data_IF_544770825137
#
_entry.id   IF_544770825137
#
_cell.length_a   1.000
_cell.length_b   1.000
_cell.length_c   1.000
_cell.angle_alpha   90.00
_cell.angle_beta   90.00
_cell.angle_gamma   90.00
#
_symmetry.space_group_name_H-M   'P 1'
#
loop_
_entity.id
_entity.type
_entity.pdbx_description
1 polymer ?
#
# COMPACT_ATOMS: atom_id res chain seq x y z
N UNK A 1 34.97 -0.52 -1.44
CA UNK A 1 34.35 0.21 -2.30
C UNK A 1 33.76 -1.29 -2.92
N UNK A 2 32.89 -1.28 -3.52
CA UNK A 2 32.23 -2.32 -4.27
C UNK A 2 32.91 -2.21 -5.73
N UNK A 3 33.11 -3.59 -6.01
CA UNK A 3 33.73 -3.61 -7.61
C UNK A 3 32.62 -2.97 -8.35
N UNK A 4 33.26 -2.15 -9.64
CA UNK A 4 32.82 -1.70 -10.57
C UNK A 4 31.81 -2.71 -11.21
N UNK A 5 30.37 -1.43 -11.44
CA UNK A 5 29.58 -2.76 -12.09
C UNK A 5 29.84 -3.27 -13.63
N UNK A 6 29.62 -4.05 -14.11
CA UNK A 6 30.15 -4.39 -15.76
C UNK A 6 28.93 -3.18 -16.35
N UNK A 7 29.58 -2.84 -17.38
CA UNK A 7 29.15 -2.04 -18.29
C UNK A 7 27.70 -2.16 -18.95
N UNK A 8 27.64 -3.80 -19.51
CA UNK A 8 26.63 -4.47 -20.24
C UNK A 8 25.26 -4.37 -18.96
N UNK A 9 25.81 -4.25 -17.73
CA UNK A 9 24.34 -3.97 -17.18
C UNK A 9 23.74 -2.60 -16.79
N UNK A 10 25.10 -1.41 -17.11
CA UNK A 10 24.86 0.03 -17.15
C UNK A 10 23.87 0.11 -18.07
N UNK A 11 24.15 -0.57 -19.50
CA UNK A 11 23.74 0.13 -20.56
C UNK A 11 22.10 -0.20 -20.34
N UNK A 12 21.76 -1.62 -19.80
CA UNK A 12 20.95 -2.46 -19.20
C UNK A 12 20.03 -1.04 -18.68
N UNK A 13 20.29 -0.81 -17.53
CA UNK A 13 19.97 0.10 -16.50
C UNK A 13 18.98 1.25 -17.51
N UNK A 14 20.17 1.84 -18.49
CA UNK A 14 19.90 3.28 -18.87
C UNK A 14 18.75 2.61 -20.04
N UNK A 15 18.68 1.88 -20.53
CA UNK A 15 17.50 1.25 -21.28
C UNK A 15 16.23 1.16 -20.50
N UNK A 16 16.50 0.78 -19.48
CA UNK A 16 15.16 0.52 -18.78
C UNK A 16 14.52 1.82 -18.67
N UNK A 17 15.61 2.36 -17.64
CA UNK A 17 15.68 4.16 -17.19
C UNK A 17 14.97 4.73 -18.59
N UNK A 18 15.16 4.43 -19.72
CA UNK A 18 14.47 5.32 -20.33
C UNK A 18 13.14 5.11 -20.86
N UNK A 19 12.92 3.91 -20.82
CA UNK A 19 11.33 3.18 -21.12
C UNK A 19 10.35 3.95 -20.15
N UNK A 20 11.12 3.61 -18.46
CA UNK A 20 10.33 4.42 -17.36
C UNK A 20 9.95 5.72 -17.17
N UNK A 21 11.20 6.44 -17.37
CA UNK A 21 11.01 8.11 -17.88
C UNK A 21 9.90 8.28 -18.55
N UNK A 22 9.06 7.87 -19.79
CA UNK A 22 8.13 7.93 -20.41
C UNK A 22 6.69 8.10 -19.56
N UNK A 23 6.79 7.73 -18.18
CA UNK A 23 5.86 7.76 -17.16
C UNK A 23 4.10 7.27 -17.85
N UNK A 24 4.77 6.18 -19.19
CA UNK A 24 3.42 5.83 -19.86
C UNK A 24 2.65 4.68 -18.55
N UNK A 25 3.45 3.71 -18.39
CA UNK A 25 3.18 2.53 -17.35
C UNK A 25 4.14 2.48 -16.36
N UNK A 26 3.50 1.96 -14.79
CA UNK A 26 4.21 1.92 -13.44
C UNK A 26 5.77 1.43 -14.05
N UNK A 27 6.34 1.73 -13.10
CA UNK A 27 8.37 0.89 -13.55
C UNK A 27 8.12 -0.07 -13.07
N UNK A 28 7.76 -0.20 -12.20
CA UNK A 28 7.55 -2.31 -12.01
C UNK A 28 7.61 -2.96 -12.63
N UNK A 29 6.09 -2.50 -13.81
CA UNK A 29 5.51 -3.43 -15.00
C UNK A 29 6.94 -3.08 -16.08
N UNK A 30 7.21 -1.36 -16.34
CA UNK A 30 8.36 -1.51 -17.35
C UNK A 30 9.50 -2.33 -16.99
N UNK A 31 10.03 -2.55 -15.98
CA UNK A 31 11.10 -3.41 -15.24
C UNK A 31 11.03 -5.06 -15.55
N UNK A 32 9.65 -5.17 -15.22
CA UNK A 32 9.31 -6.70 -15.18
C UNK A 32 9.41 -7.02 -16.52
N UNK A 33 8.99 -5.93 -17.45
CA UNK A 33 8.70 -6.23 -18.99
C UNK A 33 10.01 -6.46 -19.74
N UNK A 34 10.79 -5.59 -19.32
CA UNK A 34 12.54 -5.32 -19.42
C UNK A 34 13.10 -6.40 -19.41
N UNK A 35 13.30 -6.80 -18.08
CA UNK A 35 13.70 -8.24 -17.56
C UNK A 35 13.38 -9.52 -18.29
N UNK A 36 11.77 -9.35 -18.54
CA UNK A 36 11.18 -10.90 -19.37
C UNK A 36 11.42 -10.86 -21.19
N UNK A 37 11.96 -9.53 -21.14
CA UNK A 37 12.77 -9.69 -22.82
C UNK A 37 14.12 -9.78 -22.96
N UNK A 38 14.78 -9.43 -21.46
CA UNK A 38 16.35 -9.73 -21.80
C UNK A 38 16.36 -11.15 -20.72
N UNK A 39 16.22 -12.15 -21.42
CA UNK A 39 16.26 -13.51 -20.21
C UNK A 39 17.82 -13.61 -20.05
N UNK A 40 18.81 -13.22 -20.68
CA UNK A 40 20.14 -13.50 -20.28
C UNK A 40 20.63 -12.77 -19.00
N UNK A 41 19.71 -11.66 -18.75
CA UNK A 41 19.60 -11.32 -16.80
C UNK A 41 19.74 -12.25 -15.98
N UNK A 42 20.90 -12.33 -15.39
CA UNK A 42 20.28 -13.31 -14.35
C UNK A 42 19.57 -12.69 -12.83
N UNK A 43 19.60 -13.37 -11.74
CA UNK A 43 18.66 -12.85 -10.73
C UNK A 43 19.04 -11.29 -10.03
N UNK A 44 21.07 -11.43 -10.32
CA UNK A 44 21.34 -10.58 -9.69
C UNK A 44 21.68 -9.38 -10.71
N UNK A 45 21.32 -9.39 -11.91
CA UNK A 45 21.40 -8.56 -12.54
C UNK A 45 20.31 -7.67 -12.79
N UNK A 46 18.80 -8.87 -12.49
CA UNK A 46 17.56 -7.98 -12.58
C UNK A 46 17.23 -7.48 -11.59
N UNK A 47 17.94 -7.92 -9.95
CA UNK A 47 18.05 -6.35 -8.78
C UNK A 47 18.70 -5.17 -8.93
N UNK A 48 20.19 -5.55 -10.01
CA UNK A 48 20.22 -4.12 -9.65
C UNK A 48 19.84 -3.43 -10.60
N UNK A 49 19.60 -3.54 -11.83
CA UNK A 49 19.05 -2.59 -12.79
C UNK A 49 17.83 -2.11 -11.86
N UNK A 50 16.96 -3.18 -11.03
CA UNK A 50 15.73 -2.24 -10.35
C UNK A 50 16.13 -1.52 -9.79
N UNK A 51 17.54 -1.86 -8.83
CA UNK A 51 17.84 -0.76 -8.02
C UNK A 51 18.29 0.41 -8.37
N UNK A 52 19.00 0.35 -9.97
CA UNK A 52 19.56 1.35 -10.47
C UNK A 52 18.04 2.41 -10.50
N UNK A 53 17.60 1.83 -11.57
CA UNK A 53 16.02 2.50 -12.28
C UNK A 53 15.01 3.19 -10.99
N UNK A 54 14.85 2.33 -10.15
CA UNK A 54 14.04 2.59 -8.93
C UNK A 54 15.08 3.80 -8.20
N UNK A 55 16.19 3.40 -8.03
CA UNK A 55 16.86 5.06 -7.41
C UNK A 55 16.96 6.14 -8.13
N UNK A 56 17.38 6.43 -9.30
CA UNK A 56 17.16 6.98 -9.98
C UNK A 56 15.80 8.02 -10.27
N UNK A 57 14.85 7.10 -10.07
CA UNK A 57 13.61 7.74 -10.10
C UNK A 57 12.67 8.37 -9.11
N UNK A 58 13.41 7.85 -7.88
CA UNK A 58 13.28 8.28 -6.86
C UNK A 58 14.14 10.01 -6.34
N UNK A 59 15.20 10.14 -6.55
CA UNK A 59 16.13 11.20 -6.67
C UNK A 59 16.24 11.65 -7.74
N UNK A 60 15.36 11.51 -8.62
CA UNK A 60 14.88 12.37 -9.95
C UNK A 60 15.50 13.74 -10.51
N UNK A 61 15.22 14.38 -9.69
CA UNK A 61 15.36 16.06 -9.64
C UNK A 61 16.99 16.32 -9.11
N UNK A 62 17.82 15.73 -8.05
CA UNK A 62 18.66 15.61 -7.91
C UNK A 62 20.03 15.05 -8.85
N UNK A 63 19.27 13.75 -8.72
CA UNK A 63 20.02 13.03 -10.51
C UNK A 63 20.31 13.90 -11.49
N UNK A 64 19.03 14.70 -12.12
CA UNK A 64 19.25 15.39 -13.35
C UNK A 64 19.86 16.64 -12.78
N UNK A 65 20.21 16.81 -11.55
CA UNK A 65 20.71 18.61 -11.84
C UNK A 65 22.32 18.32 -11.64
N UNK A 66 22.78 17.25 -11.68
CA UNK A 66 24.56 16.81 -11.72
C UNK A 66 24.66 16.01 -13.13
N UNK A 67 23.73 15.64 -13.77
CA UNK A 67 24.10 14.63 -14.99
C UNK A 67 24.63 15.58 -15.81
N UNK A 68 25.11 15.22 -16.83
CA UNK A 68 25.65 16.15 -18.25
C UNK A 68 24.57 16.30 -18.84
N UNK A 69 23.58 15.74 -18.82
CA UNK A 69 22.08 16.08 -19.90
C UNK A 69 21.27 15.14 -18.86
N UNK A 70 20.17 16.37 -18.49
CA UNK A 70 18.83 15.93 -17.84
C UNK A 70 18.10 15.26 -18.18
N UNK A 71 18.15 14.76 -20.01
CA UNK A 71 17.05 13.92 -20.67
C UNK A 71 17.44 12.75 -20.84
N UNK A 72 18.79 12.64 -20.77
CA UNK A 72 19.57 11.42 -21.38
C UNK A 72 19.55 10.56 -19.92
N UNK A 73 19.36 9.29 -20.44
CA UNK A 73 19.12 8.12 -19.77
C UNK A 73 20.51 7.24 -19.39
N UNK A 74 21.21 7.52 -20.03
CA UNK A 74 22.85 7.39 -19.99
C UNK A 74 23.79 8.22 -18.77
N UNK A 75 23.35 9.41 -19.22
CA UNK A 75 23.90 10.48 -18.20
C UNK A 75 23.41 10.33 -17.18
N UNK A 76 21.93 9.76 -16.72
CA UNK A 76 21.27 10.11 -15.41
C UNK A 76 21.44 8.47 -14.48
N UNK A 77 21.69 7.51 -15.76
CA UNK A 77 22.37 6.46 -14.80
C UNK A 77 23.60 7.01 -14.08
N UNK A 78 24.85 7.19 -15.45
CA UNK A 78 26.08 8.01 -14.58
C UNK A 78 26.44 8.69 -13.44
N UNK A 79 25.27 9.58 -13.98
CA UNK A 79 25.05 10.94 -12.44
C UNK A 79 24.58 10.23 -11.22
N UNK A 80 23.62 9.04 -11.20
CA UNK A 80 23.40 8.03 -10.12
C UNK A 80 24.34 7.40 -9.58
N UNK A 81 25.50 6.42 -10.16
CA UNK A 81 25.90 6.09 -10.24
C UNK A 81 27.51 6.32 -9.55
N UNK A 82 27.69 7.83 -9.82
CA UNK A 82 28.84 8.62 -9.33
C UNK A 82 28.72 8.87 -7.96
N UNK A 83 27.09 9.38 -7.00
CA UNK A 83 27.03 9.26 -6.04
C UNK A 83 26.61 10.65 -5.98
N UNK A 84 27.67 12.09 -6.96
CA UNK A 84 27.26 13.37 -6.59
C UNK A 84 25.88 13.94 -6.54
N UNK A 85 24.46 13.42 -6.63
CA UNK A 85 23.43 13.44 -6.10
C UNK A 85 23.07 13.78 -5.29
N UNK A 86 24.09 12.86 -4.09
CA UNK A 86 23.90 12.40 -2.62
C UNK A 86 23.53 14.64 -1.76
N UNK A 87 24.28 15.08 -2.54
CA UNK A 87 24.71 16.42 -2.03
C UNK A 87 23.23 17.37 -2.58
N UNK A 88 22.17 17.05 -3.38
CA UNK A 88 21.50 17.89 -4.06
C UNK A 88 20.51 18.30 -2.94
N UNK A 89 19.81 19.60 -3.20
CA UNK A 89 18.79 20.32 -2.29
C UNK A 89 17.50 20.21 -2.01
N UNK A 90 16.86 19.08 -3.66
CA UNK A 90 15.67 19.16 -4.32
C UNK A 90 14.80 18.65 -3.37
N UNK A 91 13.74 18.41 -3.23
CA UNK A 91 12.88 17.30 -2.35
C UNK A 91 12.31 16.30 -3.33
N UNK A 92 12.76 16.10 -4.36
CA UNK A 92 12.41 15.09 -5.24
C UNK A 92 10.89 14.87 -5.40
N UNK A 93 10.01 15.89 -5.45
CA UNK A 93 8.14 15.78 -5.31
C UNK A 93 7.80 16.77 -6.40
N UNK A 94 6.92 17.21 -6.94
CA UNK A 94 6.23 18.23 -7.77
C UNK A 94 5.76 18.89 -7.54
N UNK A 95 6.24 20.13 -7.74
CA UNK A 95 5.45 21.49 -7.44
C UNK A 95 4.32 21.54 -7.08
N UNK A 96 3.36 20.78 -7.69
CA UNK A 96 2.05 20.76 -7.65
C UNK A 96 1.51 20.04 -6.51
N UNK A 97 2.66 18.92 -5.85
CA UNK A 97 2.42 18.28 -4.91
C UNK A 97 2.53 18.26 -4.05
N UNK A 98 4.11 19.28 -3.47
CA UNK A 98 4.25 19.92 -2.40
C UNK A 98 3.42 21.16 -2.14
N UNK A 99 2.55 21.84 -3.14
CA UNK A 99 1.70 22.80 -2.62
C UNK A 99 0.42 22.55 -1.82
N UNK A 100 0.14 21.14 -1.78
CA UNK A 100 -0.94 20.25 -1.06
C UNK A 100 -1.09 19.74 -0.41
N UNK A 101 0.83 19.49 0.01
CA UNK A 101 0.79 18.60 1.10
C UNK A 101 0.02 18.93 2.33
N UNK A 102 0.27 17.97 3.42
CA UNK A 102 -0.34 18.14 4.85
C UNK A 102 0.44 18.95 5.82
N UNK A 103 1.95 19.02 4.85
CA UNK A 103 3.26 19.27 5.76
C UNK A 103 3.56 20.88 4.77
N UNK A 104 2.64 21.09 4.00
CA UNK A 104 2.68 22.41 3.24
C UNK A 104 3.39 23.95 3.89
N UNK A 105 2.75 24.14 5.30
CA UNK A 105 3.05 25.28 5.75
C UNK A 105 4.73 24.91 6.68
N UNK A 106 4.75 23.77 7.08
CA UNK A 106 6.18 23.45 7.69
C UNK A 106 7.30 23.30 6.85
N UNK A 107 8.12 24.29 6.60
CA UNK A 107 9.54 23.71 5.69
C UNK A 107 10.26 22.71 5.85
N UNK A 108 10.81 22.74 7.05
CA UNK A 108 11.61 21.59 7.47
C UNK A 108 10.83 20.18 7.51
N UNK A 109 9.40 20.09 8.40
CA UNK A 109 8.35 19.10 8.21
C UNK A 109 8.42 18.16 6.94
N UNK A 110 8.08 19.20 5.94
CA UNK A 110 7.82 18.75 4.31
C UNK A 110 9.08 18.34 3.79
N UNK A 111 10.62 18.62 3.93
CA UNK A 111 11.55 18.32 3.79
C UNK A 111 11.93 16.91 4.05
N UNK A 112 11.63 16.51 5.26
CA UNK A 112 11.78 15.50 6.29
C UNK A 112 11.24 14.24 6.05
N UNK A 113 9.76 14.43 5.34
CA UNK A 113 8.74 14.04 4.89
C UNK A 113 9.37 13.36 3.82
N UNK A 114 9.80 14.54 2.92
CA UNK A 114 9.93 14.54 1.32
C UNK A 114 11.41 13.12 1.23
N UNK A 115 12.36 13.05 2.32
CA UNK A 115 13.50 12.42 2.75
C UNK A 115 12.92 10.87 2.70
N UNK A 116 12.13 10.89 4.02
CA UNK A 116 11.47 9.89 4.01
C UNK A 116 10.49 9.05 2.92
N UNK A 117 9.61 9.82 2.04
CA UNK A 117 8.87 9.13 1.25
C UNK A 117 10.00 8.69 -0.35
N UNK A 118 11.33 9.50 -0.10
CA UNK A 118 12.45 9.24 -1.06
C UNK A 118 13.13 7.89 -0.51
N UNK A 119 12.99 7.45 0.61
CA UNK A 119 13.90 6.39 0.76
C UNK A 119 12.94 4.88 0.36
N UNK A 120 13.38 3.67 0.16
CA UNK A 120 13.17 2.29 -0.20
C UNK A 120 12.26 1.75 0.82
N UNK A 121 10.85 1.48 0.53
CA UNK A 121 10.52 0.58 2.06
C UNK A 121 10.89 -0.70 2.47
N UNK A 122 10.51 -0.52 3.20
CA UNK A 122 10.92 -2.46 3.84
C UNK A 122 10.14 -3.18 3.45
N UNK A 123 11.02 -4.10 3.83
CA UNK A 123 9.77 -5.75 3.32
C UNK A 123 9.54 -6.24 4.65
N UNK A 124 7.98 -5.75 4.91
CA UNK A 124 6.75 -6.30 5.62
C UNK A 124 5.78 -7.48 5.19
N UNK A 125 6.13 -8.97 6.15
CA UNK A 125 5.65 -9.49 6.42
C UNK A 125 4.24 -9.55 7.09
N UNK A 126 2.97 -10.27 6.69
CA UNK A 126 1.64 -10.78 7.55
C UNK A 126 2.10 -12.38 8.03
N UNK A 127 1.70 -12.10 9.75
CA UNK A 127 1.52 -13.89 9.55
C UNK A 127 0.27 -14.32 9.47
N UNK A 128 -0.02 -15.37 8.81
CA UNK A 128 -1.49 -16.04 8.75
C UNK A 128 -1.83 -16.55 10.51
N UNK A 129 -2.06 -15.95 11.82
CA UNK A 129 -2.32 -16.18 12.77
C UNK A 129 -3.33 -17.34 12.77
N UNK A 130 -3.80 -17.83 11.61
CA UNK A 130 -5.08 -19.16 11.56
C UNK A 130 -4.00 -20.39 11.43
N UNK A 131 -2.96 -19.96 10.71
CA UNK A 131 -1.91 -21.56 10.28
C UNK A 131 -0.81 -21.31 11.38
N UNK A 132 -0.10 -20.42 11.91
CA UNK A 132 0.99 -20.36 12.83
C UNK A 132 0.60 -19.20 13.20
N UNK A 133 2.09 -19.52 14.78
CA UNK A 133 2.42 -18.51 15.76
C UNK A 133 3.42 -17.29 15.04
N UNK A 134 3.04 -16.51 15.14
CA UNK A 134 4.63 -15.33 14.99
C UNK A 134 6.37 -15.97 15.30
N UNK A 135 5.91 -16.11 16.02
CA UNK A 135 7.27 -16.73 16.94
C UNK A 135 7.52 -17.90 16.31
N UNK A 136 7.10 -18.58 16.10
CA UNK A 136 6.93 -19.70 15.24
C UNK A 136 7.57 -20.03 13.72
N UNK A 137 6.83 -18.81 13.14
CA UNK A 137 7.40 -18.18 11.64
C UNK A 137 8.42 -17.21 11.57
N UNK A 138 8.96 -16.57 12.71
CA UNK A 138 10.29 -15.99 13.01
C UNK A 138 11.18 -16.88 13.03
N UNK A 139 11.16 -18.04 14.12
CA UNK A 139 12.06 -19.16 14.11
C UNK A 139 12.35 -20.14 12.78
N UNK A 140 11.25 -20.41 12.20
CA UNK A 140 11.56 -20.70 10.26
C UNK A 140 12.47 -20.08 9.66
N UNK A 141 12.22 -18.78 9.84
CA UNK A 141 12.63 -17.93 8.77
C UNK A 141 14.39 -17.35 9.09
N UNK A 142 14.30 -17.59 10.22
CA UNK A 142 16.00 -17.50 10.77
C UNK A 142 16.61 -19.05 10.30
N UNK A 143 15.99 -20.02 10.70
CA UNK A 143 16.64 -21.27 10.12
C UNK A 143 16.90 -21.09 8.70
N UNK A 144 16.39 -20.67 7.75
CA UNK A 144 16.50 -20.67 6.17
C UNK A 144 17.39 -19.40 6.28
N UNK A 145 17.99 -18.68 7.28
CA UNK A 145 18.75 -17.37 7.40
C UNK A 145 18.27 -16.00 6.43
N UNK A 146 17.16 -15.90 6.78
CA UNK A 146 16.66 -14.76 6.42
C UNK A 146 16.07 -14.44 7.95
N UNK A 147 16.84 -13.35 8.04
CA UNK A 147 16.71 -12.41 9.30
C UNK A 147 15.41 -11.56 9.50
N UNK A 148 14.72 -11.29 10.77
CA UNK A 148 13.52 -11.15 10.73
C UNK A 148 13.37 -10.18 12.07
N UNK A 149 12.46 -9.17 11.99
CA UNK A 149 12.13 -8.70 13.83
C UNK A 149 10.82 -8.42 13.61
N UNK A 150 9.90 -8.60 14.53
CA UNK A 150 8.79 -8.14 15.31
C UNK A 150 8.63 -6.60 14.01
N UNK A 151 7.61 -6.49 13.57
CA UNK A 151 6.77 -5.00 13.45
C UNK A 151 6.78 -4.06 14.83
N UNK A 152 6.73 -3.16 14.03
CA UNK A 152 6.67 -2.08 15.12
C UNK A 152 5.10 -1.52 16.25
N UNK A 153 4.23 -1.76 14.73
CA UNK A 153 2.54 -1.88 15.71
C UNK A 153 1.95 -2.75 15.04
N UNK A 154 2.26 -3.03 14.18
CA UNK A 154 1.12 -4.86 14.21
C UNK A 154 1.78 -5.85 14.91
N UNK A 155 0.31 -6.70 15.56
CA UNK A 155 0.71 -7.84 16.12
C UNK A 155 1.34 -9.20 14.81
N UNK A 156 0.51 -8.59 13.84
CA UNK A 156 1.19 -9.75 13.12
C UNK A 156 2.06 -9.53 12.07
N UNK A 157 2.71 -8.60 12.49
CA UNK A 157 4.39 -7.72 11.32
C UNK A 157 5.27 -8.76 11.75
N UNK A 158 5.87 -9.41 10.42
CA UNK A 158 7.44 -9.29 10.50
C UNK A 158 7.97 -8.54 9.71
N UNK A 159 9.00 -8.01 10.17
CA UNK A 159 9.86 -6.41 8.80
C UNK A 159 11.45 -7.59 8.51
N UNK A 160 11.41 -7.99 7.65
CA UNK A 160 12.62 -8.81 7.17
C UNK A 160 13.60 -7.46 6.58
N UNK A 161 14.86 -8.02 7.13
CA UNK A 161 16.06 -7.93 6.57
C UNK A 161 16.42 -7.81 5.19
N UNK A 162 16.83 -6.53 4.56
CA UNK A 162 17.12 -7.12 2.94
C UNK A 162 15.91 -7.46 2.43
N UNK A 163 15.93 -7.95 1.31
CA UNK A 163 15.13 -8.42 0.14
C UNK A 163 14.95 -9.91 -0.37
N UNK A 164 15.36 -10.99 0.49
CA UNK A 164 15.40 -12.63 0.22
C UNK A 164 14.27 -12.64 -1.12
N UNK A 165 13.87 -14.03 -1.55
CA UNK A 165 13.40 -14.36 -2.48
C UNK A 165 12.03 -15.04 -1.88
N UNK A 166 11.33 -14.73 -1.13
CA UNK A 166 9.93 -15.42 -0.53
C UNK A 166 9.30 -15.63 -1.69
N UNK A 167 8.92 -15.37 -3.11
CA UNK A 167 7.92 -16.34 -3.57
C UNK A 167 7.63 -18.30 -3.05
N UNK A 168 9.07 -18.30 -3.90
CA UNK A 168 8.92 -19.96 -3.13
C UNK A 168 9.32 -20.29 -2.19
N UNK A 169 9.44 -19.71 -1.20
CA UNK A 169 9.51 -19.73 0.24
C UNK A 169 8.36 -20.62 1.00
N UNK A 170 8.52 -22.03 1.54
CA UNK A 170 7.68 -22.92 2.04
C UNK A 170 6.55 -21.94 3.23
N UNK A 171 6.94 -21.10 3.71
CA UNK A 171 6.01 -19.86 4.51
C UNK A 171 4.97 -19.72 3.34
N UNK A 172 5.47 -19.11 2.36
CA UNK A 172 4.48 -18.47 1.38
C UNK A 172 3.88 -18.89 0.70
N UNK A 173 4.35 -20.32 -0.12
CA UNK A 173 3.41 -21.37 -0.59
C UNK A 173 2.00 -22.01 0.68
N UNK A 174 3.08 -22.10 1.59
CA UNK A 174 1.78 -22.68 2.39
C UNK A 174 0.65 -21.77 3.12
N UNK A 175 0.51 -20.56 2.75
CA UNK A 175 0.03 -19.31 3.09
C UNK A 175 0.19 -18.89 4.89
N UNK A 176 1.11 -19.18 5.60
CA UNK A 176 1.52 -19.30 7.12
C UNK A 176 1.99 -17.42 6.77
N UNK A 177 2.57 -17.05 5.41
CA UNK A 177 2.78 -15.44 5.37
C UNK A 177 2.53 -14.55 4.31
N UNK A 178 2.13 -13.41 4.14
CA UNK A 178 1.74 -12.77 3.34
C UNK A 178 2.87 -11.55 3.35
N UNK A 179 3.35 -10.95 2.23
CA UNK A 179 3.89 -9.80 1.89
C UNK A 179 3.12 -8.80 1.66
N UNK A 180 3.15 -7.77 2.90
CA UNK A 180 1.93 -6.82 3.32
C UNK A 180 2.64 -5.69 4.24
N UNK A 181 2.77 -4.68 3.54
CA UNK A 181 2.94 -3.05 4.44
C UNK A 181 2.32 -3.30 5.68
N UNK A 182 3.38 -2.71 7.06
CA UNK A 182 2.93 -2.98 8.60
C UNK A 182 1.73 -1.76 8.56
N UNK A 183 1.60 -0.78 7.95
CA UNK A 183 -0.04 0.22 7.83
C UNK A 183 -0.60 -0.28 7.39
N UNK A 184 -0.57 -1.33 6.49
CA UNK A 184 -1.92 -2.21 5.85
C UNK A 184 -2.22 -3.26 6.14
N UNK A 185 -1.36 -3.77 7.25
CA UNK A 185 -2.18 -4.31 8.33
C UNK A 185 -2.96 -4.02 9.86
N UNK A 186 -2.05 -2.71 10.24
CA UNK A 186 -2.64 -2.23 11.24
C UNK A 186 -4.37 -1.52 10.33
N UNK A 187 -4.57 -1.42 9.14
CA UNK A 187 -6.01 -0.54 8.75
C UNK A 187 -6.88 -1.81 8.64
N UNK A 188 -6.96 -3.06 8.44
CA UNK A 188 -7.17 -4.28 8.74
C UNK A 188 -7.74 -4.70 9.98
N UNK A 189 -6.67 -4.42 10.94
CA UNK A 189 -6.93 -4.52 12.29
C UNK A 189 -7.96 -2.96 12.71
N UNK A 190 -8.00 -2.33 12.27
CA UNK A 190 -9.11 -1.17 12.71
C UNK A 190 -10.37 -1.73 12.16
N UNK A 191 -10.59 -2.24 10.97
CA UNK A 191 -12.10 -2.82 10.78
C UNK A 191 -12.57 -3.54 12.20
N UNK A 192 -11.75 -4.07 12.68
CA UNK A 192 -11.80 -5.19 14.11
C UNK A 192 -13.17 -6.33 13.69
N UNK A 193 -12.90 -7.18 12.45
CA UNK A 193 -13.55 -7.88 11.79
C UNK A 193 -13.43 -9.27 13.32
N UNK A 194 -14.75 -9.94 13.81
CA UNK A 194 -14.74 -10.96 14.81
C UNK A 194 -15.72 -12.18 14.00
N UNK A 195 -15.49 -13.12 14.79
CA UNK A 195 -16.37 -14.07 14.25
C UNK A 195 -17.84 -14.21 14.66
N UNK A 196 -18.16 -14.72 12.83
CA UNK A 196 -19.70 -15.39 13.13
C UNK A 196 -19.79 -13.71 12.15
N UNK A 197 -19.68 -12.91 12.12
CA UNK A 197 -19.79 -11.67 11.73
C UNK A 197 -20.24 -11.38 9.46
N UNK A 198 -21.42 -10.85 9.28
CA UNK A 198 -20.77 -10.52 7.82
C UNK A 198 -20.10 -9.50 7.77
N UNK A 199 -18.67 -9.48 7.06
CA UNK A 199 -17.93 -8.55 6.35
C UNK A 199 -17.87 -8.30 5.49
N UNK A 200 -17.93 -7.44 4.38
CA UNK A 200 -17.88 -6.64 3.20
C UNK A 200 -16.33 -5.61 3.19
N UNK A 201 -15.39 -6.35 1.89
CA UNK A 201 -14.56 -5.69 2.10
C UNK A 201 -14.65 -5.01 0.61
N UNK A 202 -15.36 -4.00 0.16
CA UNK A 202 -15.70 -3.08 -0.99
C UNK A 202 -14.94 -3.27 -2.31
N UNK A 203 -14.06 -2.88 -1.87
CA UNK A 203 -12.74 -2.72 -3.06
C UNK A 203 -11.37 -3.09 -2.91
N UNK A 204 -11.43 -4.84 -2.80
CA UNK A 204 -10.47 -5.68 -2.07
C UNK A 204 -9.20 -5.68 -3.05
N UNK A 205 -9.24 -5.38 -4.14
CA UNK A 205 -7.72 -5.30 -4.95
C UNK A 205 -7.50 -6.78 -5.11
N UNK A 206 -6.39 -6.87 -4.92
CA UNK A 206 -5.02 -8.20 -4.38
C UNK A 206 -5.91 -8.56 -3.29
N UNK A 207 -6.39 -8.10 -2.61
CA UNK A 207 -7.41 -8.82 -1.56
C UNK A 207 -6.62 -8.89 -0.08
N UNK A 208 -5.31 -8.45 0.34
CA UNK A 208 -4.48 -8.25 1.00
C UNK A 208 -5.20 -8.26 2.42
N UNK A 209 -5.87 -7.07 2.73
CA UNK A 209 -6.96 -6.84 3.75
C UNK A 209 -7.93 -8.20 4.21
N UNK A 210 -8.87 -8.48 2.88
CA UNK A 210 -10.13 -9.36 2.53
C UNK A 210 -9.26 -10.87 4.00
N UNK A 211 -7.72 -11.11 2.98
CA UNK A 211 -7.22 -12.35 3.82
C UNK A 211 -7.26 -12.14 5.07
N UNK A 212 -6.53 -11.00 5.78
CA UNK A 212 -6.65 -10.40 6.85
C UNK A 212 -7.66 -11.03 8.40
N UNK A 213 -8.72 -10.24 7.51
CA UNK A 213 -10.08 -10.38 8.16
C UNK A 213 -10.38 -11.57 8.12
N UNK A 214 -10.19 -12.50 7.14
CA UNK A 214 -11.02 -13.64 6.79
C UNK A 214 -9.95 -14.50 8.24
N UNK A 215 -8.85 -14.36 8.31
CA UNK A 215 -8.02 -15.45 9.34
C UNK A 215 -8.21 -14.67 10.53
N UNK A 216 -8.63 -13.42 10.68
CA UNK A 216 -8.94 -13.06 12.24
C UNK A 216 -10.17 -13.55 12.72
N UNK A 217 -11.21 -13.81 11.52
CA UNK A 217 -12.85 -14.21 11.72
C UNK A 217 -12.58 -15.84 12.11
N UNK A 218 -11.27 -16.59 11.88
CA UNK A 218 -10.91 -17.96 12.11
C UNK A 218 -11.74 -19.04 11.24
N UNK A 219 -11.92 -18.59 10.20
CA UNK A 219 -13.03 -19.24 9.07
C UNK A 219 -14.63 -19.30 9.59
N UNK A 220 -15.09 -18.33 10.88
CA UNK A 220 -16.12 -18.23 11.00
C UNK A 220 -17.08 -17.07 9.91
N UNK A 221 -18.40 -16.72 10.00
CA UNK A 221 -18.62 -16.14 9.09
C UNK A 221 -18.84 -15.90 8.04
N UNK A 222 -18.73 -14.42 7.36
CA UNK A 222 -18.36 -14.50 6.38
C UNK A 222 -17.84 -13.33 5.45
N UNK A 223 -16.79 -12.57 4.78
CA UNK A 223 -15.86 -12.10 3.91
C UNK A 223 -16.41 -12.53 2.82
N UNK A 224 -17.44 -10.96 2.56
CA UNK A 224 -17.58 -10.21 0.62
C UNK A 224 -16.62 -9.74 0.15
N UNK A 225 -15.79 -10.18 -0.49
CA UNK A 225 -14.67 -9.41 -1.41
C UNK A 225 -14.82 -8.63 -2.76
N UNK A 226 -15.27 -7.38 -2.93
CA UNK A 226 -16.04 -7.20 -4.15
C UNK A 226 -14.65 -6.59 -4.71
N UNK A 227 -14.25 -6.27 -6.01
CA UNK A 227 -13.86 -5.87 -6.68
C UNK A 227 -14.46 -5.68 -8.83
N UNK A 228 -13.57 -4.77 -9.26
CA UNK A 228 -14.42 -4.76 -10.98
C UNK A 228 -13.60 -5.67 -11.42
N UNK A 229 -12.36 -5.70 -11.01
CA UNK A 229 -11.32 -6.73 -11.40
C UNK A 229 -11.86 -7.83 -11.39
N UNK A 230 -12.10 -9.06 -12.22
CA UNK A 230 -12.09 -10.12 -12.21
C UNK A 230 -10.74 -10.90 -12.15
N UNK A 231 -9.57 -10.28 -12.65
CA UNK A 231 -8.54 -11.08 -12.87
C UNK A 231 -7.71 -10.57 -11.17
N UNK A 232 -8.17 -9.95 -10.59
CA UNK A 232 -7.33 -9.64 -9.14
C UNK A 232 -8.35 -10.60 -8.16
N UNK A 233 -9.50 -10.47 -8.08
CA UNK A 233 -10.29 -11.61 -7.59
C UNK A 233 -9.94 -13.12 -7.92
N UNK A 234 -9.71 -13.33 -8.94
CA UNK A 234 -9.23 -14.79 -9.44
C UNK A 234 -8.06 -15.45 -8.43
N UNK A 235 -6.57 -14.43 -8.42
CA UNK A 235 -5.82 -14.06 -7.42
C UNK A 235 -6.32 -14.30 -5.99
N UNK A 236 -6.91 -13.37 -5.64
CA UNK A 236 -7.49 -13.72 -4.32
C UNK A 236 -7.83 -14.93 -4.10
N UNK A 237 -8.83 -15.40 -5.03
CA UNK A 237 -9.64 -16.73 -4.87
C UNK A 237 -8.26 -17.84 -4.60
N UNK A 238 -7.18 -17.92 -5.02
CA UNK A 238 -6.33 -18.62 -4.94
C UNK A 238 -5.25 -18.59 -3.54
N UNK A 239 -5.13 -17.27 -3.34
CA UNK A 239 -4.32 -17.08 -2.02
C UNK A 239 -5.42 -16.80 -0.41
N UNK A 240 -6.25 -17.14 -0.82
CA UNK A 240 -7.12 -17.32 0.38
C UNK A 240 -7.38 -19.07 0.27
N UNK A 241 -7.53 -19.88 -0.62
CA UNK A 241 -7.68 -21.77 -0.51
C UNK A 241 -5.95 -21.57 0.07
N UNK A 242 -5.13 -20.96 -0.14
CA UNK A 242 -3.48 -21.43 -0.24
C UNK A 242 -3.55 -21.11 1.30
N UNK A 243 -3.92 -19.67 1.63
CA UNK A 243 -3.52 -19.07 3.36
C UNK A 243 -5.29 -20.08 4.25
N UNK A 244 -5.89 -21.20 3.41
CA UNK A 244 -6.60 -22.50 4.19
C UNK A 244 -7.99 -21.24 4.66
N UNK A 245 -8.24 -20.47 3.98
CA UNK A 245 -10.02 -19.58 4.35
C UNK A 245 -10.79 -20.30 3.47
N UNK A 246 -11.73 -20.60 4.09
CA UNK A 246 -13.33 -21.03 3.50
C UNK A 246 -13.89 -19.62 3.59
N UNK A 247 -14.14 -18.49 4.71
CA UNK A 247 -15.03 -17.81 4.85
C UNK A 247 -14.58 -16.60 3.93
N UNK A 248 -13.67 -16.59 2.94
CA UNK A 248 -13.24 -15.04 1.44
C UNK A 248 -14.11 -15.61 0.72
N UNK A 249 -15.16 -14.81 0.12
CA UNK A 249 -15.85 -14.65 -0.89
C UNK A 249 -15.72 -14.07 -1.96
N UNK A 250 -14.60 -14.16 -3.16
CA UNK A 250 -14.22 -13.00 -3.67
C UNK A 250 -15.56 -13.22 -5.04
N UNK A 251 -16.05 -11.68 -5.46
CA UNK A 251 -16.72 -11.57 -6.28
C UNK A 251 -16.58 -10.31 -7.32
N UNK A 252 -16.97 -10.31 -8.37
CA UNK A 252 -16.45 -9.40 -9.24
C UNK A 252 -18.16 -8.55 -9.39
N UNK A 253 -18.07 -7.50 -9.17
CA UNK A 253 -18.85 -6.66 -9.47
C UNK A 253 -18.47 -5.62 -10.40
N UNK A 254 -19.89 -5.02 -11.70
CA UNK A 254 -20.03 -3.89 -12.53
C UNK A 254 -19.09 -2.89 -11.91
N UNK A 255 -19.59 -2.34 -10.87
CA UNK A 255 -19.60 -0.96 -10.31
C UNK A 255 -20.29 -0.83 -9.12
N UNK A 256 -20.55 0.03 -8.31
CA UNK A 256 -20.83 0.51 -7.15
C UNK A 256 -22.37 0.23 -7.14
N UNK A 257 -23.49 0.54 -7.72
CA UNK A 257 -24.68 0.11 -8.53
C UNK A 257 -25.16 -1.11 -8.59
N UNK A 258 -24.04 -2.32 -8.79
CA UNK A 258 -24.05 -3.72 -9.15
C UNK A 258 -25.45 -3.72 -8.43
N UNK A 259 -26.42 -4.87 -9.36
CA UNK A 259 -27.90 -5.50 -8.09
C UNK A 259 -27.45 -6.40 -7.39
N UNK A 260 -26.16 -6.68 -7.10
CA UNK A 260 -25.78 -7.36 -6.17
C UNK A 260 -25.76 -6.96 -4.59
N UNK A 261 -24.83 -5.85 -4.75
CA UNK A 261 -25.20 -5.01 -3.63
C UNK A 261 -26.50 -4.83 -2.79
N UNK A 262 -27.52 -4.84 -3.56
CA UNK A 262 -29.04 -4.89 -3.21
C UNK A 262 -29.36 -5.63 -2.33
N UNK A 263 -28.68 -7.17 -2.16
CA UNK A 263 -29.27 -8.00 -1.80
C UNK A 263 -28.34 -7.79 -0.30
N UNK A 264 -27.45 -7.04 0.19
CA UNK A 264 -26.81 -7.06 1.25
C UNK A 264 -26.83 -5.66 2.27
N UNK A 265 -27.50 -4.56 1.24
CA UNK A 265 -28.12 -3.57 2.17
C UNK A 265 -28.68 -3.81 3.49
N UNK A 266 -28.08 -3.05 4.32
CA UNK A 266 -28.53 -3.00 6.13
C UNK A 266 -27.80 -4.33 6.57
N UNK A 267 -27.07 -5.34 5.74
CA UNK A 267 -27.19 -6.95 6.17
C UNK A 267 -25.16 -6.98 7.22
N UNK A 268 -24.68 -5.86 6.91
CA UNK A 268 -22.98 -6.29 6.74
C UNK A 268 -22.84 -6.11 8.49
N UNK A 269 -21.85 -6.14 9.22
CA UNK A 269 -21.57 -6.00 10.32
C UNK A 269 -20.78 -5.05 10.05
N UNK A 270 -20.11 -5.25 9.13
CA UNK A 270 -18.45 -4.36 8.72
C UNK A 270 -18.32 -4.14 7.54
N UNK A 271 -18.09 -2.87 6.98
CA UNK A 271 -18.14 -2.77 5.68
C UNK A 271 -16.50 -2.09 5.49
N UNK A 272 -15.16 -2.55 4.82
CA UNK A 272 -14.18 -1.62 4.37
C UNK A 272 -14.34 -1.03 3.02
N UNK A 273 -13.91 0.11 2.84
CA UNK A 273 -13.57 0.79 1.95
C UNK A 273 -12.27 0.68 1.01
N UNK A 274 -11.29 0.32 1.13
CA UNK A 274 -9.82 0.72 1.07
C UNK A 274 -10.17 1.39 -0.99
N UNK A 275 -10.51 2.83 -0.78
CA UNK A 275 -10.98 2.99 -1.58
C UNK A 275 -9.88 3.50 -2.82
N UNK A 276 -10.06 3.14 -4.61
CA UNK A 276 -9.30 3.86 -5.56
C UNK A 276 -8.81 5.05 -5.49
N UNK A 277 -7.68 5.27 -4.64
CA UNK A 277 -6.82 6.46 -4.81
C UNK A 277 -5.78 7.30 -5.72
N UNK A 278 -4.90 8.33 -5.39
CA UNK A 278 -3.72 8.66 -6.33
C UNK A 278 -2.70 7.68 -6.28
N UNK A 279 -2.91 7.29 -4.77
CA UNK A 279 -1.69 6.31 -4.40
C UNK A 279 -0.39 6.78 -3.71
N UNK A 280 -0.55 8.06 -3.64
CA UNK A 280 0.77 8.85 -3.69
C UNK A 280 1.48 8.81 -1.93
N UNK A 281 0.49 8.26 -1.00
CA UNK A 281 1.30 7.44 0.05
C UNK A 281 2.30 6.14 -0.07
N UNK A 282 1.89 5.61 -1.40
CA UNK A 282 3.48 4.65 -1.45
C UNK A 282 4.46 4.55 -2.61
N UNK A 283 4.68 6.16 -2.10
CA UNK A 283 5.76 6.53 -3.06
C UNK A 283 7.49 5.90 -3.19
N UNK A 284 7.45 5.15 -1.57
CA UNK A 284 8.78 4.54 -1.19
C UNK A 284 8.80 3.19 -2.11
N UNK A 285 7.58 2.39 -2.83
CA UNK A 285 7.56 1.32 -3.47
C UNK A 285 7.48 1.62 -4.95
N UNK A 286 6.29 2.56 -5.43
CA UNK A 286 6.24 3.14 -6.91
C UNK A 286 6.85 4.83 -6.60
N UNK A 287 8.38 5.02 -6.63
CA UNK A 287 8.53 6.33 -6.88
C UNK A 287 8.06 7.10 -8.29
N UNK A 288 8.20 6.23 -9.65
CA UNK A 288 7.28 6.88 -10.38
C UNK A 288 6.43 7.61 -10.28
N UNK A 289 5.36 7.33 -9.22
CA UNK A 289 4.03 7.45 -8.80
C UNK A 289 3.92 9.48 -8.71
N UNK A 290 4.70 9.46 -8.30
CA UNK A 290 4.74 11.12 -7.89
C UNK A 290 5.13 12.30 -9.41
N UNK A 291 5.34 11.21 -10.60
CA UNK A 291 5.87 11.59 -11.79
C UNK A 291 4.47 11.45 -12.69
N UNK A 292 3.81 10.44 -12.21
CA UNK A 292 2.71 10.08 -13.17
C UNK A 292 2.00 10.27 -12.99
N UNK A 293 1.38 10.81 -12.20
CA UNK A 293 -0.09 11.44 -11.08
C UNK A 293 0.37 13.43 -11.61
N UNK A 294 -1.26 13.37 -12.43
CA UNK A 294 -1.25 14.99 -12.03
C UNK A 294 -2.37 16.15 -11.17
N UNK A 295 -2.58 16.57 -10.65
CA UNK A 295 -3.06 17.87 -10.27
C UNK A 295 -4.75 17.38 -10.73
N UNK A 296 -4.71 17.03 -12.14
CA UNK A 296 -6.03 17.08 -12.60
C UNK A 296 -6.45 15.32 -12.25
N UNK A 297 -5.94 14.68 -11.77
CA UNK A 297 -6.27 13.37 -11.52
C UNK A 297 -7.18 13.21 -10.14
N UNK A 298 -6.77 14.04 -9.40
CA UNK A 298 -6.96 14.08 -7.84
C UNK A 298 -8.99 14.33 -7.63
N UNK A 299 -9.40 15.18 -8.40
CA UNK A 299 -11.14 15.70 -8.67
C UNK A 299 -11.50 14.23 -8.98
N UNK A 300 -11.43 13.55 -10.16
CA UNK A 300 -12.06 12.25 -10.61
C UNK A 300 -12.21 11.18 -9.66
N UNK A 301 -10.91 11.10 -8.61
CA UNK A 301 -10.83 9.81 -7.41
C UNK A 301 -11.52 10.28 -6.51
N UNK A 302 -11.50 11.53 -6.11
CA UNK A 302 -12.34 12.10 -5.23
C UNK A 302 -14.37 11.83 -5.21
N UNK A 303 -14.73 12.07 -6.79
CA UNK A 303 -16.01 12.34 -6.98
C UNK A 303 -16.27 10.16 -6.86
N UNK A 304 -15.05 9.49 -7.54
CA UNK A 304 -15.45 8.13 -7.40
C UNK A 304 -15.01 7.60 -5.69
N UNK A 305 -14.50 8.08 -5.05
CA UNK A 305 -14.43 7.46 -3.86
C UNK A 305 -15.73 8.10 -3.39
N UNK A 306 -16.64 9.18 -3.13
CA UNK A 306 -17.69 9.55 -2.88
C UNK A 306 -18.82 8.58 -2.81
N UNK A 307 -18.39 8.32 -4.60
CA UNK A 307 -20.00 7.59 -4.60
C UNK A 307 -19.62 6.12 -4.25
N UNK A 308 -18.69 5.34 -4.59
CA UNK A 308 -17.90 4.22 -3.69
C UNK A 308 -18.68 3.99 -2.01
N UNK A 309 -18.21 5.30 -1.03
CA UNK A 309 -18.98 5.21 0.00
C UNK A 309 -19.60 5.12 0.17
N UNK A 310 -20.37 6.17 -0.44
CA UNK A 310 -22.19 6.09 -0.49
C UNK A 310 -22.58 4.65 -0.26
N UNK A 311 -22.50 4.32 -1.46
CA UNK A 311 -22.89 3.06 -2.31
C UNK A 311 -22.42 1.68 -0.91
N UNK A 312 -21.56 2.11 -0.19
CA UNK A 312 -20.85 0.99 0.99
C UNK A 312 -21.67 1.26 2.21
N UNK A 313 -21.55 2.16 2.43
CA UNK A 313 -22.43 2.66 3.63
C UNK A 313 -24.04 1.87 3.21
N UNK A 314 -24.96 1.79 2.18
CA UNK A 314 -26.20 1.44 2.41
C UNK A 314 -25.98 -0.79 3.18
N UNK A 315 -24.78 -0.96 2.89
CA UNK A 315 -24.64 -2.27 2.95
C UNK A 315 -24.60 -2.61 4.76
N UNK A 316 -24.27 -1.44 5.36
CA UNK A 316 -23.75 -1.84 6.61
C UNK A 316 -25.05 -1.74 7.62
N UNK A 317 -25.42 -2.36 8.55
CA UNK A 317 -26.44 -2.70 9.46
C UNK A 317 -26.48 -1.53 10.44
N UNK A 318 -27.64 -0.89 10.82
CA UNK A 318 -27.73 -0.59 12.27
C UNK A 318 -27.03 -0.70 13.26
N UNK A 319 -25.97 -0.47 14.48
CA UNK A 319 -25.44 -0.39 15.09
C UNK A 319 -23.88 -0.89 14.28
N UNK A 320 -23.78 -0.97 13.03
CA UNK A 320 -22.91 -1.50 11.83
C UNK A 320 -21.55 -0.54 11.95
N UNK A 321 -20.32 -1.31 11.78
CA UNK A 321 -19.16 -0.26 10.89
C UNK A 321 -19.05 -0.30 9.43
N UNK A 322 -18.33 1.37 9.26
CA UNK A 322 -17.89 1.46 8.07
C UNK A 322 -16.38 2.02 8.19
N UNK A 323 -15.29 1.45 7.32
CA UNK A 323 -14.12 2.15 7.45
C UNK A 323 -13.80 2.46 6.02
N UNK A 324 -13.64 3.74 6.01
CA UNK A 324 -12.59 4.13 4.48
C UNK A 324 -11.46 3.97 4.87
N UNK A 325 -10.91 3.97 4.00
CA UNK A 325 -9.14 4.33 3.89
C UNK A 325 -8.80 4.81 2.54
N UNK A 326 -7.41 5.11 2.25
CA UNK A 326 -7.09 5.37 1.15
C UNK A 326 -5.59 4.61 1.35
N UNK A 327 -4.91 4.86 0.62
CA UNK A 327 -2.89 4.86 0.73
C UNK A 327 -2.75 6.45 -0.44
N UNK A 328 -3.44 7.49 -0.10
CA UNK A 328 -3.20 8.74 -0.02
C UNK A 328 -2.72 9.95 1.01
N UNK A 329 -2.21 10.58 0.94
CA UNK A 329 -1.57 11.43 1.76
C UNK A 329 -2.66 13.35 2.10
N UNK A 330 -3.24 13.08 0.20
CA UNK A 330 -3.66 14.38 0.14
C UNK A 330 -4.96 14.60 1.35
N UNK A 331 -5.32 15.60 1.66
CA UNK A 331 -6.83 15.87 2.30
C UNK A 331 -7.92 15.72 1.42
N UNK A 332 -7.93 16.18 0.00
CA UNK A 332 -8.86 16.04 -0.43
C UNK A 332 -9.40 14.47 -0.68
N UNK A 333 -8.51 13.67 -0.61
CA UNK A 333 -9.30 11.99 -0.95
C UNK A 333 -9.04 11.37 0.67
N UNK A 334 -8.70 12.31 1.40
CA UNK A 334 -8.87 11.69 2.62
C UNK A 334 -9.85 12.22 3.91
N UNK A 335 -9.58 13.21 4.23
CA UNK A 335 -10.60 14.04 5.28
C UNK A 335 -11.80 14.89 5.18
N UNK A 336 -11.50 15.53 3.74
CA UNK A 336 -12.49 15.65 2.70
C UNK A 336 -13.80 14.81 2.37
N UNK A 337 -13.63 14.20 1.78
CA UNK A 337 -14.65 12.95 1.53
C UNK A 337 -15.11 12.61 3.04
N UNK A 338 -14.32 12.15 3.71
CA UNK A 338 -15.19 11.88 5.16
C UNK A 338 -16.17 12.98 5.43
N UNK A 339 -15.34 14.01 5.37
CA UNK A 339 -16.66 15.58 6.32
C UNK A 339 -17.83 15.36 5.17
N UNK A 340 -17.58 15.11 4.28
CA UNK A 340 -18.64 15.68 3.14
C UNK A 340 -19.62 14.46 3.53
N UNK A 341 -18.94 12.92 3.56
CA UNK A 341 -19.90 11.90 3.90
C UNK A 341 -20.53 12.12 4.82
N UNK A 342 -19.86 12.52 6.31
CA UNK A 342 -20.49 12.67 7.39
C UNK A 342 -21.12 14.03 7.24
N UNK A 343 -21.16 15.08 7.00
CA UNK A 343 -22.27 15.73 6.57
C UNK A 343 -23.55 15.79 5.66
N UNK A 344 -23.64 14.61 4.81
CA UNK A 344 -24.18 14.22 3.94
C UNK A 344 -25.65 12.67 4.67
N UNK A 345 -24.64 12.28 5.46
CA UNK A 345 -25.35 11.10 6.56
C UNK A 345 -25.08 10.83 7.92
N UNK A 346 -26.09 11.86 8.45
CA UNK A 346 -26.08 11.80 9.68
C UNK A 346 -26.45 10.75 10.59
N UNK A 347 -26.71 9.49 9.96
CA UNK A 347 -27.33 7.89 10.84
C UNK A 347 -25.31 7.58 11.06
N UNK A 348 -24.38 8.11 10.62
CA UNK A 348 -23.24 7.90 10.61
C UNK A 348 -22.15 8.64 11.98
N UNK A 349 -21.20 8.64 12.72
CA UNK A 349 -20.55 9.16 13.68
C UNK A 349 -19.09 8.21 13.59
N UNK A 350 -18.52 9.15 13.57
CA UNK A 350 -17.05 9.38 13.37
C UNK A 350 -16.42 8.45 15.11
N UNK A 351 -15.69 7.51 15.12
CA UNK A 351 -15.47 6.78 16.28
C UNK A 351 -13.67 6.83 16.25
N UNK A 352 -12.89 7.04 17.35
CA UNK A 352 -11.72 7.36 17.72
C UNK A 352 -10.72 5.70 17.08
N UNK A 353 -9.86 6.21 15.94
CA UNK A 353 -8.77 5.39 15.51
C UNK A 353 -7.69 4.83 16.76
N UNK A 354 -7.37 5.35 17.26
CA UNK A 354 -5.96 5.07 17.98
C UNK A 354 -6.99 4.43 18.79
N UNK A 355 -7.78 4.55 20.02
CA UNK A 355 -8.51 3.89 21.21
C UNK A 355 -8.71 2.08 20.79
N UNK A 356 -9.37 2.32 19.35
CA UNK A 356 -9.91 1.10 18.69
C UNK A 356 -8.93 0.25 18.74
N UNK A 357 -7.88 0.94 18.18
CA UNK A 357 -6.71 0.09 17.31
C UNK A 357 -5.73 -0.40 18.49
N UNK A 358 -5.60 0.22 19.62
CA UNK A 358 -5.26 -0.41 21.05
C UNK A 358 -5.67 -1.10 21.27
N UNK A 359 -6.94 -1.76 21.17
CA UNK A 359 -7.60 -2.82 22.15
C UNK A 359 -7.65 -4.17 20.72
N UNK A 360 -6.75 -3.57 19.49
CA UNK A 360 -6.41 -4.74 18.91
C UNK A 360 -4.93 -5.09 19.13
N UNK A 361 -4.46 -4.66 19.74
CA UNK A 361 -2.75 -4.55 20.70
C UNK A 361 -1.73 -3.59 19.68
N UNK A 362 -2.69 -2.29 19.20
CA UNK A 362 -1.65 -1.84 18.23
C UNK A 362 -1.36 -0.32 18.95
N UNK A 363 -0.39 0.14 19.62
CA UNK A 363 0.11 1.08 20.41
C UNK A 363 0.51 2.35 19.21
N UNK A 364 0.17 2.88 18.92
CA UNK A 364 0.35 3.97 17.81
C UNK A 364 0.51 4.97 18.98
N UNK A 365 1.74 6.38 18.83
CA UNK A 365 1.62 7.35 19.43
C UNK A 365 0.48 8.35 18.99
N UNK A 366 -0.27 8.47 20.57
CA UNK A 366 -1.41 9.80 20.32
C UNK A 366 -1.27 11.27 19.31
N UNK A 367 -2.38 11.19 18.41
CA UNK A 367 -2.63 12.60 18.25
C UNK A 367 -3.99 13.08 18.90
N UNK A 368 -4.38 14.14 18.24
CA UNK A 368 -5.85 15.13 18.74
C UNK A 368 -6.74 14.49 17.44
N UNK A 369 -6.64 13.47 16.71
CA UNK A 369 -7.60 12.89 15.42
C UNK A 369 -8.45 11.89 15.77
N UNK A 370 -9.33 11.85 15.21
CA UNK A 370 -10.58 10.22 15.53
C UNK A 370 -9.66 9.90 14.14
N UNK A 371 -9.21 10.32 13.05
CA UNK A 371 -9.21 9.69 11.74
C UNK A 371 -7.65 8.89 11.98
N UNK A 372 -7.58 7.72 11.66
CA UNK A 372 -5.71 7.12 11.60
C UNK A 372 -4.98 7.78 10.17
N UNK A 373 -3.45 8.37 11.07
CA UNK A 373 -2.99 8.95 9.71
C UNK A 373 -1.69 7.80 9.98
N UNK A 374 -0.86 7.63 8.92
CA UNK A 374 0.69 6.92 8.55
C UNK A 374 1.17 7.31 7.69
N UNK A 375 2.19 7.31 8.04
CA UNK A 375 3.56 7.58 7.57
C UNK A 375 4.63 7.42 7.28
N UNK A 376 5.77 7.87 6.00
CA UNK A 376 7.41 6.99 6.60
C UNK A 376 8.18 7.75 7.29
N UNK A 377 7.68 8.80 8.18
CA UNK A 377 8.82 9.72 8.83
C UNK A 377 8.46 9.14 10.49
N UNK A 378 7.62 9.12 10.50
CA UNK A 378 7.25 8.77 11.77
C UNK A 378 6.34 7.18 12.46
N UNK A 379 6.17 6.47 11.48
CA UNK A 379 5.20 5.17 11.63
C UNK A 379 6.78 4.26 10.75
N UNK A 380 7.61 4.60 10.33
CA UNK A 380 7.97 3.78 8.97
C UNK A 380 7.72 2.94 8.42
N UNK A 381 6.47 3.38 7.88
CA UNK A 381 5.38 2.26 7.08
C UNK A 381 4.79 3.23 5.86
N UNK A 382 4.05 3.03 4.51
CA UNK A 382 3.74 4.00 3.86
C UNK A 382 2.85 5.05 4.36
N UNK A 383 2.32 5.96 3.34
CA UNK A 383 1.35 7.11 4.10
C UNK A 383 -0.35 6.38 3.56
N UNK A 384 -0.61 6.37 4.80
CA UNK A 384 -2.33 5.68 4.54
C UNK A 384 -3.20 6.69 5.66
N UNK A 385 -4.35 6.61 5.10
CA UNK A 385 -5.31 7.08 5.75
C UNK A 385 -6.43 6.28 6.91
N UNK A 386 -7.16 6.33 7.30
CA UNK A 386 -8.29 5.76 7.33
C UNK A 386 -9.40 6.60 8.74
N UNK A 387 -10.76 6.78 8.33
CA UNK A 387 -11.89 6.99 9.11
C UNK A 387 -12.66 5.97 9.57
N UNK A 388 -12.95 5.60 10.48
CA UNK A 388 -13.83 4.63 11.04
C UNK A 388 -14.86 5.30 11.32
N UNK A 389 -16.28 4.60 11.02
CA UNK A 389 -17.73 4.99 11.32
C UNK A 389 -18.57 4.23 12.16
N UNK A 390 -19.42 4.61 13.04
CA UNK A 390 -19.99 3.95 13.64
C UNK A 390 -21.40 4.76 13.05
N UNK A 391 -22.35 3.26 12.53
CA UNK A 391 -23.98 3.53 11.98
C UNK A 391 -24.97 3.69 13.07
N UNK A 392 -25.47 4.49 13.21
CA UNK A 392 -26.22 4.63 14.86
C UNK A 392 -27.37 3.66 14.77
N UNK A 393 -28.24 3.12 15.80
CA UNK A 393 -29.31 2.16 15.54
C UNK A 393 -30.38 2.86 15.04
#
# INVERSE_FOLDING_TARGET
MSAPLPQALVDHAASALAEALRFTHPADAVVAQYAKRHRALGARDRAQLAEIVFGVLRHLQRVQAVATDANDADALVAAWLSGAWQGGEALDMPDWLLARWPWADAPEASRAMAEAFNQPAPLDLRVNLLRAKRDAVRAALAADGIDSAPGRWSPLALRVVGKPALQRHPLMVDGSIEVQDEGSQVLGLLVGARRGELVVDFCAGAGGKSLQMGAAMRNSGRVHAFDVSAGRLSELSLRAKRAGLSNVYPMAIADERDPRLQRLAGKADRVLVDAPCSGLGTLRRAPDLKWRVTAGDIAPRVAQQQSILAAAAQLVKPGGVLVYATCSVLSEENEAVVADFLAANAAFALEPALPLLARQGVDLPGDARDTLHLDPLHHATDGFFAARMLRQG
#
